data_IF_072722761871
#
_entry.id   IF_072722761871
#
_cell.length_a   1.000
_cell.length_b   1.000
_cell.length_c   1.000
_cell.angle_alpha   90.00
_cell.angle_beta   90.00
_cell.angle_gamma   90.00
#
_symmetry.space_group_name_H-M   'P 1'
#
loop_
_entity.id
_entity.type
_entity.pdbx_description
1 polymer ?
#
# COMPACT_ATOMS: atom_id res chain seq x y z
N UNK A 1 25.91 -9.09 -15.65
CA UNK A 1 24.71 -8.61 -16.19
C UNK A 1 24.04 -7.98 -14.81
N UNK A 2 23.37 -6.67 -14.96
CA UNK A 2 22.38 -6.20 -13.74
C UNK A 2 21.22 -7.35 -13.55
N UNK A 3 21.23 -7.73 -11.87
CA UNK A 3 20.38 -8.26 -11.14
C UNK A 3 19.14 -7.53 -11.68
N UNK A 4 17.65 -8.43 -12.14
CA UNK A 4 16.41 -7.82 -12.21
C UNK A 4 15.71 -6.96 -11.05
N UNK A 5 16.69 -7.48 -9.26
CA UNK A 5 15.88 -6.63 -8.79
C UNK A 5 16.78 -5.26 -8.02
N UNK A 6 17.85 -4.88 -9.13
CA UNK A 6 18.52 -3.90 -8.89
C UNK A 6 18.65 -3.33 -10.05
N UNK A 7 17.44 -3.53 -10.62
CA UNK A 7 16.66 -2.36 -11.62
C UNK A 7 15.49 -1.49 -10.99
N UNK A 8 15.53 -0.47 -11.12
CA UNK A 8 14.63 0.49 -10.16
C UNK A 8 12.99 0.61 -11.29
N UNK A 9 13.32 0.16 -12.79
CA UNK A 9 12.18 0.39 -13.18
C UNK A 9 11.09 -0.95 -13.17
N UNK A 10 12.30 -1.92 -12.76
CA UNK A 10 11.26 -3.40 -12.47
C UNK A 10 10.28 -3.30 -11.63
N UNK A 11 10.68 -2.72 -10.24
CA UNK A 11 10.16 -2.00 -8.78
C UNK A 11 8.99 -0.99 -9.42
N UNK A 12 9.52 -0.32 -10.08
CA UNK A 12 7.94 0.90 -10.57
C UNK A 12 7.22 0.28 -11.44
N UNK A 13 7.65 -0.65 -12.49
CA UNK A 13 6.37 -1.38 -13.01
C UNK A 13 5.82 -2.06 -12.18
N UNK A 14 6.26 -2.74 -11.24
CA UNK A 14 5.41 -3.66 -10.89
C UNK A 14 4.66 -3.07 -9.71
N UNK A 15 5.10 -1.83 -8.81
CA UNK A 15 4.05 -0.75 -8.40
C UNK A 15 2.72 -0.31 -8.94
N UNK A 16 3.17 0.22 -10.57
CA UNK A 16 2.13 -0.04 -11.37
C UNK A 16 0.76 -0.49 -11.93
N UNK A 17 1.34 -1.68 -12.76
CA UNK A 17 0.73 -3.16 -12.38
C UNK A 17 0.03 -3.16 -10.82
N UNK A 18 0.39 -2.91 -9.91
CA UNK A 18 -0.66 -3.30 -8.78
C UNK A 18 -1.11 -2.08 -8.49
N UNK A 19 -1.03 -1.23 -8.65
CA UNK A 19 -2.04 0.37 -8.31
C UNK A 19 -3.49 0.00 -9.36
N UNK A 20 -2.89 -0.60 -10.42
CA UNK A 20 -3.94 -0.70 -11.80
C UNK A 20 -5.08 -1.69 -11.26
N UNK A 21 -4.26 -2.89 -10.67
CA UNK A 21 -5.05 -4.47 -10.11
C UNK A 21 -5.74 -3.74 -8.74
N UNK A 22 -5.34 -2.83 -8.50
CA UNK A 22 -6.62 -2.90 -6.94
C UNK A 22 -7.67 -1.90 -7.82
N UNK A 23 -8.03 -1.15 -8.66
CA UNK A 23 -9.31 -0.66 -9.58
C UNK A 23 -10.16 -1.59 -9.65
N UNK A 24 -9.75 -2.71 -9.81
CA UNK A 24 -10.62 -4.01 -10.30
C UNK A 24 -10.59 -4.65 -9.15
N UNK A 25 -10.08 -4.49 -7.85
CA UNK A 25 -10.13 -5.49 -6.42
C UNK A 25 -10.76 -4.56 -5.79
N UNK A 26 -11.82 -4.39 -4.88
CA UNK A 26 -12.60 -4.15 -3.45
C UNK A 26 -11.24 -4.70 -2.71
N UNK A 27 -10.59 -3.62 -1.90
CA UNK A 27 -9.73 -4.63 -1.17
C UNK A 27 -8.84 -3.57 -0.64
N UNK A 28 -8.19 -2.24 -0.96
CA UNK A 28 -7.02 -1.39 -0.43
C UNK A 28 -5.36 -2.73 -0.09
N UNK A 29 -5.82 -3.50 -0.17
CA UNK A 29 -4.46 -4.18 0.06
C UNK A 29 -3.30 -4.14 -0.81
N UNK A 30 -3.74 -4.19 -2.27
CA UNK A 30 -2.63 -4.31 -3.39
C UNK A 30 -2.29 -2.70 -3.44
N UNK A 31 -3.03 -1.36 -3.24
CA UNK A 31 -2.90 -0.45 -2.54
C UNK A 31 -1.55 -0.58 -1.57
N UNK A 32 -1.33 -1.00 -0.40
CA UNK A 32 -0.43 -1.21 0.38
C UNK A 32 0.95 -1.88 -0.32
N UNK A 33 0.79 -2.86 -1.12
CA UNK A 33 1.67 -3.76 -1.58
C UNK A 33 2.61 -2.47 -2.68
N UNK A 34 1.70 -1.73 -3.75
CA UNK A 34 1.81 -0.75 -4.75
C UNK A 34 3.00 0.54 -3.96
N UNK A 35 2.60 1.03 -2.67
CA UNK A 35 3.17 1.85 -1.92
C UNK A 35 5.05 1.44 -1.58
N UNK A 36 5.23 0.43 -1.04
CA UNK A 36 6.39 -0.66 -0.79
C UNK A 36 6.87 -0.45 -2.17
N UNK A 37 6.51 -1.12 -3.34
CA UNK A 37 7.10 -1.24 -4.39
C UNK A 37 7.90 0.09 -5.20
N UNK A 38 7.33 1.16 -5.21
CA UNK A 38 7.23 1.92 -5.39
C UNK A 38 8.41 2.92 -4.58
N UNK A 39 8.44 2.83 -3.32
CA UNK A 39 9.45 3.02 -2.02
C UNK A 39 10.96 2.05 -2.91
N UNK A 40 10.75 1.14 -2.60
CA UNK A 40 11.99 0.02 -2.94
C UNK A 40 12.26 0.53 -4.26
N UNK A 41 11.66 0.97 -5.52
CA UNK A 41 12.15 1.37 -6.78
C UNK A 41 12.46 3.00 -6.78
N UNK A 42 12.30 3.49 -5.51
CA UNK A 42 13.66 4.76 -5.13
C UNK A 42 14.58 4.87 -4.10
N UNK A 43 14.63 3.56 -3.59
CA UNK A 43 16.25 3.24 -2.89
C UNK A 43 16.91 2.22 -4.23
N UNK A 44 16.36 1.82 -5.36
CA UNK A 44 17.34 0.98 -5.61
C UNK A 44 18.14 2.26 -6.50
N UNK A 45 17.60 3.62 -6.82
CA UNK A 45 18.26 4.69 -7.07
C UNK A 45 19.47 5.39 -6.57
N UNK A 46 19.63 4.98 -5.07
CA UNK A 46 20.23 5.49 -4.77
C UNK A 46 21.58 4.69 -4.85
N UNK A 47 22.89 5.15 -4.03
CA UNK A 47 24.19 3.81 -4.45
C UNK A 47 24.58 2.97 -3.28
N UNK A 48 23.41 2.37 -2.59
CA UNK A 48 23.05 1.61 -1.69
C UNK A 48 23.15 0.27 -2.33
N UNK A 49 24.29 -0.71 -1.96
CA UNK A 49 24.48 -2.32 -2.47
C UNK A 49 23.79 -2.81 -1.47
N UNK A 50 22.80 -3.18 -1.72
CA UNK A 50 21.32 -3.36 -0.63
C UNK A 50 20.89 -4.86 -1.67
N UNK A 51 21.54 -6.66 -0.88
CA UNK A 51 21.12 -7.52 -1.47
C UNK A 51 19.64 -7.58 -1.53
N UNK A 52 18.76 -8.27 -2.03
CA UNK A 52 17.92 -9.00 -2.86
C UNK A 52 16.91 -9.43 -1.01
N UNK A 53 17.71 -9.93 -0.14
CA UNK A 53 17.23 -10.48 1.20
C UNK A 53 16.69 -8.76 1.79
N UNK A 54 17.62 -8.02 1.97
CA UNK A 54 17.43 -6.52 2.40
C UNK A 54 16.05 -5.68 1.37
N UNK A 55 16.49 -6.02 0.47
CA UNK A 55 15.27 -5.20 -0.41
C UNK A 55 13.53 -5.97 -0.19
N UNK A 56 13.78 -7.50 0.06
CA UNK A 56 12.38 -7.98 -0.03
C UNK A 56 11.59 -7.72 1.98
N UNK A 57 12.86 -7.55 2.98
CA UNK A 57 12.47 -7.33 4.13
C UNK A 57 12.19 -5.68 4.17
N UNK A 58 12.96 -4.72 3.03
CA UNK A 58 12.27 -3.28 3.24
C UNK A 58 10.86 -3.64 2.55
N UNK A 59 10.80 -3.95 1.42
CA UNK A 59 9.20 -4.01 0.55
C UNK A 59 8.09 -4.69 1.76
N UNK A 60 8.10 -5.77 2.08
CA UNK A 60 7.59 -5.99 3.15
C UNK A 60 7.46 -5.44 4.60
N UNK A 61 8.01 -4.58 4.88
CA UNK A 61 7.55 -3.70 6.15
C UNK A 61 7.26 -2.02 5.74
N UNK A 62 7.55 -1.76 4.10
CA UNK A 62 7.18 -0.58 4.06
C UNK A 62 5.79 -0.90 3.43
N UNK A 63 5.16 -2.04 2.78
CA UNK A 63 3.85 -2.48 1.78
C UNK A 63 3.13 -2.58 3.64
N UNK A 64 3.47 -3.56 4.42
CA UNK A 64 2.74 -3.51 5.75
C UNK A 64 2.32 -2.16 6.59
N UNK A 65 3.20 -1.42 6.52
CA UNK A 65 2.77 0.06 7.71
C UNK A 65 1.86 0.96 6.67
N UNK A 66 2.30 0.70 4.92
CA UNK A 66 1.59 1.49 3.95
C UNK A 66 -0.32 1.09 4.10
N UNK A 67 -0.07 -0.79 4.09
CA UNK A 67 -1.59 -0.92 4.35
C UNK A 67 -2.03 -0.27 5.70
N UNK A 68 -1.51 -0.41 6.97
CA UNK A 68 -2.29 -0.16 7.70
C UNK A 68 -2.41 1.39 8.12
N UNK A 69 -2.01 2.09 7.76
CA UNK A 69 -1.72 3.73 7.33
C UNK A 69 -3.66 3.88 6.31
N UNK A 70 -3.19 3.06 4.83
CA UNK A 70 -4.24 3.28 4.76
C UNK A 70 -5.82 2.72 5.33
N UNK A 71 -5.93 1.76 5.81
CA UNK A 71 -6.70 1.01 6.63
C UNK A 71 -7.65 1.99 7.58
N UNK A 72 -6.52 2.81 8.22
CA UNK A 72 -6.34 4.13 9.70
C UNK A 72 -7.05 5.09 9.15
N UNK A 73 -6.68 5.76 7.74
CA UNK A 73 -7.21 6.64 7.29
C UNK A 73 -8.42 6.66 6.41
N UNK A 74 -9.19 5.68 5.99
CA UNK A 74 -9.97 5.10 5.27
C UNK A 74 -11.00 4.70 6.09
N UNK A 75 -10.70 4.89 7.07
CA UNK A 75 -12.13 3.85 8.46
C UNK A 75 -12.91 4.80 8.48
N UNK A 76 -14.18 5.17 8.56
CA UNK A 76 -15.35 5.79 8.12
C UNK A 76 -15.32 5.99 9.83
N UNK A 77 -15.04 7.47 10.27
CA UNK A 77 -16.51 7.80 11.85
C UNK A 77 -17.30 7.33 11.64
N UNK A 78 -17.76 6.82 12.63
CA UNK A 78 -19.23 6.39 13.30
C UNK A 78 -20.57 5.86 12.59
N UNK A 79 -20.35 4.88 13.09
CA UNK A 79 -21.93 4.28 13.29
C UNK A 79 -23.27 5.67 13.90
N UNK A 80 -23.32 6.62 12.93
CA UNK A 80 -24.36 7.48 13.21
C UNK A 80 -25.63 7.33 13.37
N UNK A 81 -26.10 6.02 14.10
CA UNK A 81 -27.35 5.52 14.24
C UNK A 81 -27.89 6.59 15.29
N UNK A 82 -28.16 7.83 14.97
CA UNK A 82 -29.09 8.52 15.89
C UNK A 82 -29.98 7.84 16.23
N UNK A 83 -30.23 7.43 17.42
CA UNK A 83 -31.57 6.97 18.18
C UNK A 83 -32.02 8.02 18.54
N UNK A 84 -33.12 7.76 17.14
CA UNK A 84 -34.39 9.74 17.85
C UNK A 84 -35.34 8.82 18.84
N UNK A 85 -35.25 9.11 20.10
CA UNK A 85 -36.71 8.63 20.54
C UNK A 85 -37.58 9.42 20.68
N UNK A 86 -38.10 10.33 20.12
CA UNK A 86 -38.96 11.17 19.62
C UNK A 86 -40.21 10.14 19.21
N UNK A 87 -41.09 9.98 20.20
CA UNK A 87 -42.45 9.56 20.27
C UNK A 87 -43.39 9.98 18.93
N UNK A 88 -44.13 9.25 18.15
CA UNK A 88 -44.43 10.59 17.07
C UNK A 88 -45.78 10.21 17.51
N UNK A 89 -46.45 9.80 18.31
CA UNK A 89 -47.86 9.79 18.79
C UNK A 89 -48.10 10.37 19.43
N UNK A 90 -49.22 11.62 19.44
CA UNK A 90 -49.94 12.22 20.60
C UNK A 90 -50.95 12.54 19.32
#
# INVERSE_FOLDING_TARGET
MAALWQIWWVWAAAALVLAILETVLPGFVLLGFACGAALVALLVLLPLDLGLSALLAIFVLFSLLAWIALRRALRRPDDQTRVIHEDINK
#
